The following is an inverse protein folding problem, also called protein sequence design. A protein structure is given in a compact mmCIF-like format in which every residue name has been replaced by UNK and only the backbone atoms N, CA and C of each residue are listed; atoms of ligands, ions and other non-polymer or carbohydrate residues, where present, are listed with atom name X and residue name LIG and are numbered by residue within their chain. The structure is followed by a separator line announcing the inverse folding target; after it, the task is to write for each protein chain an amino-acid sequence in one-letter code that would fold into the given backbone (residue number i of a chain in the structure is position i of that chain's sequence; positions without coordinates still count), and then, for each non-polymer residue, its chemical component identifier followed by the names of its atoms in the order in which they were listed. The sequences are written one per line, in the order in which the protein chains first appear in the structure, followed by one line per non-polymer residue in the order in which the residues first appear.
data_IF_826614969611
#
_entry.id   IF_826614969611
#
_cell.length_a   1.000
_cell.length_b   1.000
_cell.length_c   1.000
_cell.angle_alpha   90.00
_cell.angle_beta   90.00
_cell.angle_gamma   90.00
#
_symmetry.space_group_name_H-M   'P 1'
#
loop_
_entity.id
_entity.type
_entity.pdbx_description
1 polymer ?
#
# COMPACT_ATOMS: atom_id res chain seq x y z
N UNK A 1 -3.80 -8.85 -0.90
CA UNK A 1 -3.90 -8.88 -2.03
C UNK A 1 -5.41 -9.44 -2.51
N UNK A 2 -6.30 -9.03 -3.10
CA UNK A 2 -7.43 -9.31 -3.55
C UNK A 2 -7.94 -8.46 -2.55
N UNK A 3 -8.26 -7.57 -1.21
CA UNK A 3 -8.81 -7.19 -0.27
C UNK A 3 -9.49 -6.03 -1.55
N UNK A 4 -11.05 -6.12 -0.73
CA UNK A 4 -11.87 -5.54 -1.65
C UNK A 4 -12.70 -5.12 -0.51
N UNK A 5 -13.45 -3.66 -1.00
CA UNK A 5 -13.73 -3.01 0.03
C UNK A 5 -15.30 -3.48 0.79
N UNK A 6 -15.97 -4.64 0.09
CA UNK A 6 -17.03 -4.91 0.47
C UNK A 6 -17.13 -6.17 1.30
N UNK A 7 -16.01 -7.41 1.18
CA UNK A 7 -16.20 -8.28 2.08
C UNK A 7 -16.45 -8.02 3.03
N UNK A 8 -17.75 -8.66 4.02
CA UNK A 8 -18.49 -8.27 5.08
C UNK A 8 -17.36 -8.72 6.51
N UNK A 9 -16.65 -9.64 6.16
CA UNK A 9 -15.40 -10.81 6.62
C UNK A 9 -14.34 -9.77 7.16
N UNK A 10 -13.39 -9.56 6.37
CA UNK A 10 -12.38 -8.88 5.81
C UNK A 10 -12.56 -7.14 6.16
N UNK A 11 -12.73 -6.27 4.84
CA UNK A 11 -13.15 -4.94 5.31
C UNK A 11 -14.34 -4.41 6.05
N UNK A 12 -15.29 -5.23 5.99
CA UNK A 12 -16.43 -5.15 6.57
C UNK A 12 -16.14 -5.29 8.23
N UNK A 13 -15.66 -6.20 8.55
CA UNK A 13 -15.51 -6.21 10.05
C UNK A 13 -14.71 -5.33 10.77
N UNK A 14 -13.54 -4.50 9.93
CA UNK A 14 -12.87 -3.69 10.38
C UNK A 14 -13.78 -2.18 10.58
N UNK A 15 -14.73 -1.85 9.57
CA UNK A 15 -15.55 -0.37 9.64
C UNK A 15 -16.66 -1.01 10.69
N UNK A 16 -17.04 -2.14 10.47
CA UNK A 16 -17.68 -1.88 11.99
C UNK A 16 -17.40 -2.10 13.19
N UNK A 17 -15.88 -2.59 13.41
CA UNK A 17 -14.98 -2.21 14.41
C UNK A 17 -14.95 -0.82 14.58
N UNK A 18 -14.44 0.00 13.40
CA UNK A 18 -14.09 1.79 13.58
C UNK A 18 -15.71 2.42 14.50
N UNK A 19 -16.36 1.83 13.73
CA UNK A 19 -18.35 2.63 13.76
C UNK A 19 -18.57 2.64 15.23
N UNK A 20 -18.13 1.08 16.02
CA UNK A 20 -18.31 0.99 17.60
C UNK A 20 -17.12 1.37 18.15
N UNK A 21 -16.03 1.50 17.91
CA UNK A 21 -14.85 2.29 18.95
C UNK A 21 -15.06 3.94 18.63
N UNK A 22 -15.61 4.32 17.51
CA UNK A 22 -15.66 6.03 17.46
C UNK A 22 -17.02 6.35 17.00
N UNK A 23 -17.54 6.92 17.96
CA UNK A 23 -19.36 7.31 17.88
C UNK A 23 -19.54 8.00 16.87
N UNK A 24 -20.07 7.85 15.81
CA UNK A 24 -20.28 8.60 14.97
C UNK A 24 -19.27 9.19 13.98
N UNK A 25 -18.43 8.52 13.81
CA UNK A 25 -17.64 8.37 12.38
C UNK A 25 -17.79 7.86 11.37
N UNK A 26 -17.48 8.44 10.20
CA UNK A 26 -17.56 8.61 8.74
C UNK A 26 -16.66 7.20 8.69
N UNK A 27 -16.95 6.43 7.80
CA UNK A 27 -16.03 5.24 7.54
C UNK A 27 -16.86 4.86 5.49
N UNK A 28 -15.41 5.46 4.89
CA UNK A 28 -15.63 5.20 3.49
C UNK A 28 -14.64 4.00 3.39
N UNK A 29 -15.30 3.19 2.48
CA UNK A 29 -14.12 1.48 2.20
C UNK A 29 -14.10 1.94 0.63
N UNK A 30 -12.94 2.63 -0.02
CA UNK A 30 -12.91 2.81 -1.49
C UNK A 30 -13.22 1.22 -1.96
N UNK A 31 -13.90 1.44 -2.95
CA UNK A 31 -14.20 0.72 -4.28
C UNK A 31 -13.71 1.00 -5.61
N UNK A 32 -13.02 0.26 -6.03
CA UNK A 32 -12.43 0.73 -7.50
C UNK A 32 -13.10 -0.29 -8.47
N UNK A 33 -14.37 0.31 -8.65
CA UNK A 33 -15.15 -0.14 -9.92
C UNK A 33 -16.35 -0.30 -9.71
N UNK A 34 -17.81 -0.91 -10.15
CA UNK A 34 -19.16 -0.36 -10.20
C UNK A 34 -19.53 -1.42 -8.72
N UNK A 35 -18.91 -2.83 -8.62
CA UNK A 35 -19.34 -3.90 -8.21
C UNK A 35 -17.95 -4.77 -7.38
N UNK A 36 -18.57 -5.82 -6.35
CA UNK A 36 -17.84 -6.46 -6.21
C UNK A 36 -16.80 -7.26 -6.42
N UNK A 37 -17.15 -8.12 -8.18
CA UNK A 37 -16.65 -8.75 -8.58
C UNK A 37 -15.70 -7.84 -9.58
N UNK A 38 -15.69 -6.77 -9.76
CA UNK A 38 -14.84 -5.56 -10.43
C UNK A 38 -14.09 -5.00 -9.32
N UNK A 39 -13.96 -5.01 -8.00
CA UNK A 39 -13.26 -4.66 -7.18
C UNK A 39 -12.40 -5.50 -7.03
N UNK A 40 -12.69 -6.63 -6.62
CA UNK A 40 -11.64 -7.78 -6.62
C UNK A 40 -10.47 -7.93 -8.09
N UNK A 41 -11.49 -8.01 -9.00
CA UNK A 41 -10.67 -8.49 -9.89
C UNK A 41 -9.43 -6.94 -10.39
N UNK A 42 -10.02 -5.88 -9.87
CA UNK A 42 -8.74 -4.50 -10.37
C UNK A 42 -8.01 -4.57 -9.44
N UNK A 43 -8.03 -5.56 -8.08
CA UNK A 43 -6.82 -5.67 -7.41
C UNK A 43 -5.57 -6.05 -7.93
N UNK A 44 -5.57 -7.07 -9.29
CA UNK A 44 -4.83 -7.97 -9.90
C UNK A 44 -4.53 -7.21 -11.21
N UNK A 45 -5.80 -6.62 -11.47
CA UNK A 45 -5.83 -6.47 -13.48
C UNK A 45 -5.67 -5.21 -13.76
N UNK A 46 -6.25 -4.15 -12.81
CA UNK A 46 -5.91 -2.46 -13.53
C UNK A 46 -4.77 -1.94 -13.04
N UNK A 47 -4.47 -1.10 -13.76
CA UNK A 47 -3.22 -0.29 -13.84
C UNK A 47 -3.32 0.62 -12.37
N UNK A 48 -2.46 0.58 -11.74
CA UNK A 48 -2.35 1.50 -10.44
C UNK A 48 -2.63 2.63 -10.11
N UNK A 49 -1.55 3.44 -11.40
CA UNK A 49 -1.82 5.00 -11.56
C UNK A 49 -3.36 5.28 -11.56
N UNK A 50 -4.35 4.05 -12.63
CA UNK A 50 -5.82 4.31 -12.78
C UNK A 50 -6.48 4.23 -11.32
N UNK A 51 -5.83 3.23 -10.86
CA UNK A 51 -6.75 3.16 -9.49
C UNK A 51 -6.16 4.09 -8.26
N UNK A 52 -5.36 5.25 -8.46
CA UNK A 52 -5.10 5.92 -7.68
C UNK A 52 -5.69 7.71 -8.51
N UNK A 53 -6.01 7.17 -9.23
CA UNK A 53 -6.64 8.63 -10.19
C UNK A 53 -8.30 8.39 -9.60
N UNK A 54 -8.87 7.19 -9.79
CA UNK A 54 -10.22 6.84 -9.35
C UNK A 54 -10.64 7.53 -7.68
N UNK A 55 -9.18 7.14 -7.24
CA UNK A 55 -9.22 6.99 -5.03
C UNK A 55 -9.97 8.39 -5.68
N UNK A 56 -8.69 9.12 -5.95
CA UNK A 56 -8.57 10.95 -5.59
C UNK A 56 -9.52 11.60 -6.24
N UNK A 57 -10.01 11.29 -7.19
CA UNK A 57 -12.15 11.62 -7.35
C UNK A 57 -13.00 11.33 -6.79
N UNK A 58 -12.56 10.01 -6.09
CA UNK A 58 -14.24 9.59 -5.14
C UNK A 58 -13.46 10.44 -3.91
N UNK A 59 -12.44 10.50 -3.14
CA UNK A 59 -12.35 11.49 -2.05
C UNK A 59 -12.87 12.76 -2.33
N UNK A 60 -12.18 13.66 -3.53
CA UNK A 60 -12.38 15.03 -3.98
C UNK A 60 -14.32 15.28 -3.81
N UNK A 61 -14.65 14.25 -4.21
CA UNK A 61 -16.52 14.39 -4.63
C UNK A 61 -17.14 14.11 -3.64
N UNK A 62 -16.49 13.75 -2.09
CA UNK A 62 -16.87 13.43 -1.33
C UNK A 62 -17.17 14.23 -0.08
N UNK A 63 -18.16 15.46 0.23
CA UNK A 63 -18.26 16.37 0.62
C UNK A 63 -17.87 15.77 2.52
N UNK A 64 -17.43 15.08 3.42
CA UNK A 64 -17.64 14.33 4.44
C UNK A 64 -16.27 14.41 4.30
N UNK A 65 -15.38 14.17 3.16
CA UNK A 65 -14.09 14.11 3.75
C UNK A 65 -13.46 15.62 3.21
N UNK A 66 -13.78 16.81 3.20
CA UNK A 66 -13.23 17.67 2.34
C UNK A 66 -12.88 18.90 3.85
N UNK A 67 -13.15 18.80 5.09
CA UNK A 67 -11.99 19.11 5.79
C UNK A 67 -10.81 18.08 6.26
N UNK A 68 -10.81 17.46 6.12
CA UNK A 68 -9.19 16.44 5.78
C UNK A 68 -10.15 14.53 6.18
N UNK A 69 -8.67 13.81 5.64
CA UNK A 69 -9.54 12.26 6.68
C UNK A 69 -8.40 11.68 6.93
N UNK A 70 -8.73 10.87 7.82
CA UNK A 70 -7.21 9.85 8.07
C UNK A 70 -7.67 8.68 6.90
N UNK A 71 -6.70 7.31 7.02
CA UNK A 71 -6.26 6.27 5.92
C UNK A 71 -5.93 5.20 6.41
N UNK A 72 -6.60 4.30 5.94
CA UNK A 72 -5.91 2.55 6.47
C UNK A 72 -5.91 2.34 5.20
N UNK A 73 -4.67 1.62 5.22
CA UNK A 73 -4.03 1.11 3.77
C UNK A 73 -4.07 -0.63 4.58
N UNK A 74 -4.30 -1.55 4.02
CA UNK A 74 -4.28 -3.27 4.07
C UNK A 74 -2.95 -3.48 3.07
N UNK A 75 -2.34 -4.13 3.36
CA UNK A 75 -1.38 -4.63 2.53
C UNK A 75 -0.80 -3.58 1.31
N UNK A 76 -1.44 -4.13 -0.25
CA UNK A 76 -1.20 -2.98 -1.32
C UNK A 76 -1.25 -1.51 -1.05
N UNK A 77 -2.72 -1.71 -0.41
CA UNK A 77 -3.72 -0.70 -0.08
C UNK A 77 -2.55 0.47 0.43
N UNK A 78 -1.77 0.11 1.51
CA UNK A 78 -0.72 1.02 2.35
C UNK A 78 0.30 1.67 1.76
N UNK A 79 0.83 1.31 0.09
CA UNK A 79 1.37 1.84 -0.58
C UNK A 79 0.55 2.67 -1.79
N UNK A 80 -0.60 2.55 -1.75
CA UNK A 80 -1.88 2.79 -2.84
C UNK A 80 -2.30 4.06 -2.04
N UNK A 81 -2.54 4.23 -0.90
CA UNK A 81 -3.28 5.65 -0.17
C UNK A 81 -1.69 6.75 -0.05
N UNK A 82 -0.35 6.09 0.15
CA UNK A 82 0.68 7.12 0.04
C UNK A 82 0.81 7.38 -1.24
N UNK A 83 0.33 6.83 -2.47
CA UNK A 83 0.75 7.18 -3.24
C UNK A 83 -0.81 8.36 -3.80
N UNK A 84 -1.85 8.67 -3.52
CA UNK A 84 -3.03 9.26 -2.95
C UNK A 84 -2.32 10.67 -2.14
N UNK A 85 -1.83 10.35 -0.78
CA UNK A 85 -1.29 11.17 0.00
C UNK A 85 0.25 11.89 -1.15
N UNK A 86 0.71 11.47 -1.71
CA UNK A 86 1.84 12.27 -2.42
C UNK A 86 1.45 12.86 -3.93
N UNK A 87 -0.01 12.73 -4.48
CA UNK A 87 -0.58 12.94 -5.84
C UNK A 87 -1.38 13.90 -5.87
N UNK A 88 -2.78 13.73 -4.36
CA UNK A 88 -3.50 14.27 -4.66
C UNK A 88 -3.99 14.94 -3.33
N UNK A 89 -3.02 16.22 -2.42
CA UNK A 89 -3.17 16.88 -1.59
C UNK A 89 -4.56 16.81 -0.97
N UNK A 90 -5.43 17.32 -2.09
CA UNK A 90 -6.94 18.07 -1.72
C UNK A 90 -7.85 17.03 -1.99
N UNK A 91 -8.76 16.30 -0.66
CA UNK A 91 -8.92 17.25 0.67
C UNK A 91 -7.37 16.71 1.06
N UNK A 92 -6.81 17.28 2.17
CA UNK A 92 -5.90 16.84 3.15
C UNK A 92 -6.02 15.57 4.13
N UNK A 93 -5.10 14.85 3.56
CA UNK A 93 -4.78 12.98 3.87
C UNK A 93 -4.35 13.50 5.41
N UNK A 94 -4.53 13.47 6.48
CA UNK A 94 -3.65 13.53 8.24
C UNK A 94 -3.00 12.60 8.73
N UNK A 95 -3.24 11.53 8.82
CA UNK A 95 -3.24 9.96 9.51
C UNK A 95 -2.92 9.25 8.40
N UNK A 96 -2.11 8.96 7.82
CA UNK A 96 -1.42 7.25 6.72
C UNK A 96 -1.21 6.33 7.97
N UNK A 97 -2.32 5.26 8.42
CA UNK A 97 -2.05 4.05 8.72
C UNK A 97 -1.68 2.65 7.49
N UNK A 98 -0.71 2.16 7.89
CA UNK A 98 -0.53 1.48 6.97
C UNK A 98 0.16 -0.16 7.65
N UNK A 99 -0.75 -0.61 7.04
CA UNK A 99 -1.03 -2.31 8.35
C UNK A 99 -0.68 -3.72 6.86
N UNK A 100 0.88 -3.85 7.15
CA UNK A 100 1.74 -4.81 6.32
C UNK A 100 1.79 -4.07 5.02
N UNK A 101 2.18 -3.02 4.70
CA UNK A 101 2.04 -2.42 3.48
C UNK A 101 3.63 -2.45 2.78
N UNK A 102 3.58 -2.88 1.77
CA UNK A 102 4.96 -3.00 0.63
C UNK A 102 5.72 -1.88 0.02
N UNK A 103 5.86 -0.56 0.76
CA UNK A 103 6.78 0.32 0.71
C UNK A 103 7.79 0.60 -0.53
N UNK A 104 8.23 -0.37 -0.18
CA UNK A 104 9.56 -0.76 -1.58
C UNK A 104 9.15 -1.84 -2.74
N UNK A 105 8.14 -2.20 -2.73
CA UNK A 105 7.87 -3.33 -3.05
C UNK A 105 8.28 -4.75 -2.61
N UNK A 106 7.77 -5.74 -3.56
CA UNK A 106 8.64 -7.11 -3.23
C UNK A 106 9.12 -7.91 -4.04
N UNK A 107 10.33 -8.59 -3.98
CA UNK A 107 10.99 -9.36 -4.64
C UNK A 107 11.17 -10.85 -3.92
N UNK A 108 10.11 -11.84 -4.80
CA UNK A 108 9.78 -12.86 -4.60
C UNK A 108 8.46 -13.51 -3.39
N UNK A 109 8.14 -14.51 -3.72
CA UNK A 109 6.13 -14.85 -3.41
C UNK A 109 6.43 -15.89 -2.57
N UNK A 110 5.89 -15.47 -1.02
CA UNK A 110 6.91 -16.34 -0.13
C UNK A 110 5.53 -17.58 -0.08
N UNK A 111 4.13 -17.60 0.04
CA UNK A 111 3.08 -18.35 -0.44
C UNK A 111 2.07 -17.79 -0.71
N UNK A 112 1.41 -18.24 -2.33
CA UNK A 112 0.02 -18.01 -2.87
C UNK A 112 -0.91 -18.22 -2.07
N UNK A 113 -1.92 -17.02 -1.72
CA UNK A 113 -3.08 -17.22 -0.78
C UNK A 113 -3.87 -18.41 -1.41
N UNK A 114 -3.95 -17.66 -2.45
CA UNK A 114 -4.76 -18.93 -4.08
C UNK A 114 -4.21 -19.94 -4.08
N UNK A 115 -5.02 -21.05 -3.83
CA UNK A 115 -4.10 -22.36 -4.70
C UNK A 115 -4.63 -22.50 -6.27
N UNK A 116 -3.76 -22.85 -6.98
CA UNK A 116 -3.64 -23.61 -8.28
C UNK A 116 -3.04 -22.66 -9.25
N UNK A 117 -3.50 -22.80 -10.31
CA UNK A 117 -2.90 -22.28 -11.63
C UNK A 117 -2.82 -20.79 -11.99
N UNK A 118 -3.49 -20.19 -10.85
CA UNK A 118 -3.14 -18.03 -10.70
C UNK A 118 -1.98 -18.14 -10.30
N UNK A 119 -1.65 -18.72 -9.58
CA UNK A 119 0.06 -18.44 -8.94
C UNK A 119 1.07 -18.66 -9.68
N UNK A 120 0.73 -19.68 -10.44
CA UNK A 120 2.16 -19.68 -11.39
C UNK A 120 2.30 -18.86 -12.88
N UNK A 121 1.28 -18.54 -12.83
CA UNK A 121 0.78 -17.03 -13.88
C UNK A 121 1.38 -16.32 -13.61
N UNK A 122 0.95 -16.04 -12.19
CA UNK A 122 2.02 -14.65 -11.29
C UNK A 122 3.29 -14.75 -11.35
N UNK A 123 3.52 -16.44 -10.96
CA UNK A 123 5.15 -16.11 -11.01
C UNK A 123 6.19 -16.39 -11.90
N UNK A 124 5.15 -16.62 -13.12
CA UNK A 124 5.82 -16.55 -15.16
C UNK A 124 5.93 -15.14 -15.00
N UNK A 125 4.41 -14.68 -15.04
CA UNK A 125 4.51 -13.29 -15.46
C UNK A 125 5.17 -12.24 -14.50
N UNK A 126 5.81 -12.71 -13.31
CA UNK A 126 6.67 -11.78 -12.52
C UNK A 126 8.48 -11.82 -13.19
N UNK A 127 8.53 -13.10 -13.78
CA UNK A 127 10.13 -13.11 -14.27
C UNK A 127 10.30 -12.04 -15.42
N UNK A 128 8.78 -11.74 -16.09
CA UNK A 128 8.66 -10.73 -16.97
C UNK A 128 7.94 -9.75 -16.36
N UNK A 129 7.82 -9.25 -15.44
CA UNK A 129 7.43 -8.12 -14.76
C UNK A 129 8.02 -6.83 -15.45
N UNK A 130 9.33 -6.37 -15.73
CA UNK A 130 9.48 -5.33 -16.55
C UNK A 130 9.30 -5.46 -18.34
N UNK A 131 8.22 -5.92 -19.13
CA UNK A 131 7.67 -6.09 -19.46
C UNK A 131 6.65 -5.27 -19.23
N UNK A 132 6.40 -3.81 -20.70
CA UNK A 132 5.77 -2.75 -20.76
C UNK A 132 4.24 -3.57 -20.46
N UNK A 133 3.72 -4.60 -21.37
CA UNK A 133 2.45 -5.27 -21.07
C UNK A 133 1.63 -5.54 -19.85
N UNK A 134 2.76 -6.38 -19.04
CA UNK A 134 2.65 -7.06 -17.81
C UNK A 134 2.48 -5.65 -16.76
N UNK A 135 3.31 -4.81 -16.66
CA UNK A 135 3.25 -3.44 -16.19
C UNK A 135 2.03 -2.76 -16.08
N UNK A 136 1.50 -2.77 -17.32
CA UNK A 136 0.55 -1.89 -17.69
C UNK A 136 -0.91 -2.70 -16.96
N UNK A 137 -0.90 -4.19 -17.05
CA UNK A 137 -1.69 -5.15 -17.08
C UNK A 137 -1.62 -5.71 -15.78
N UNK A 138 -0.90 -6.10 -14.76
CA UNK A 138 -0.78 -7.22 -13.66
C UNK A 138 -0.36 -5.84 -12.72
N UNK A 139 -1.23 -5.43 -11.49
CA UNK A 139 -0.94 -4.90 -10.04
C UNK A 139 0.55 -5.19 -9.74
N UNK A 140 0.50 -6.26 -8.96
CA UNK A 140 1.56 -7.07 -9.14
C UNK A 140 2.91 -6.70 -9.51
N UNK A 141 2.80 -6.41 -10.86
CA UNK A 141 4.39 -6.44 -11.35
C UNK A 141 4.32 -4.44 -11.20
N UNK A 142 3.74 -4.12 -11.00
CA UNK A 142 4.22 -2.30 -10.84
C UNK A 142 4.32 -1.70 -9.44
N UNK A 143 4.79 -2.93 -8.50
CA UNK A 143 5.48 -3.06 -6.95
C UNK A 143 6.20 -4.12 -7.09
N UNK A 144 7.00 -4.56 -8.25
CA UNK A 144 7.77 -5.39 -8.56
C UNK A 144 9.09 -4.73 -8.07
N UNK A 145 10.10 -5.27 -7.14
CA UNK A 145 11.13 -4.33 -7.30
C UNK A 145 12.52 -5.58 -6.79
N UNK A 146 13.32 -5.79 -8.03
CA UNK A 146 14.30 -6.47 -8.45
C UNK A 146 15.32 -6.41 -8.21
N UNK A 147 16.15 -6.33 -6.87
CA UNK A 147 17.29 -5.93 -6.28
C UNK A 147 18.66 -6.21 -7.10
N UNK A 148 18.57 -7.24 -7.65
CA UNK A 148 19.54 -7.34 -9.28
C UNK A 148 19.97 -6.76 -10.02
N UNK A 149 18.46 -6.03 -10.29
CA UNK A 149 18.83 -5.22 -11.44
C UNK A 149 18.27 -3.45 -11.69
N UNK A 150 18.57 -3.57 -10.31
CA UNK A 150 18.11 -1.91 -9.95
C UNK A 150 17.47 -0.99 -11.34
N UNK A 151 18.71 -0.77 -11.97
CA UNK A 151 18.58 -0.06 -13.25
C UNK A 151 17.10 -0.05 -13.88
N UNK A 152 17.02 -1.58 -14.39
CA UNK A 152 15.90 -1.75 -15.14
C UNK A 152 14.43 -1.54 -14.06
N UNK A 153 14.47 -2.14 -12.72
CA UNK A 153 13.70 -1.57 -11.96
C UNK A 153 13.44 0.10 -12.38
N UNK A 154 13.90 0.65 -12.08
CA UNK A 154 14.22 2.44 -12.12
C UNK A 154 13.64 2.89 -13.42
N UNK A 155 14.11 2.36 -14.81
CA UNK A 155 13.69 2.42 -16.10
C UNK A 155 12.21 2.39 -16.13
N UNK A 156 11.82 0.96 -15.88
CA UNK A 156 10.84 0.20 -16.15
C UNK A 156 9.61 0.22 -15.20
N UNK A 157 9.71 0.16 -13.98
CA UNK A 157 8.66 0.56 -13.12
C UNK A 157 6.89 1.81 -13.06
N UNK A 158 6.65 1.41 -13.41
CA UNK A 158 5.07 2.57 -14.11
C UNK A 158 4.84 3.34 -12.52
N UNK A 159 4.93 3.03 -11.79
CA UNK A 159 4.74 3.01 -10.21
C UNK A 159 5.18 3.22 -8.89
N UNK A 160 6.09 2.15 -8.98
CA UNK A 160 6.71 2.08 -7.44
C UNK A 160 7.73 3.00 -7.55
N UNK A 161 8.75 2.95 -8.23
CA UNK A 161 9.79 3.59 -8.95
C UNK A 161 9.21 5.41 -8.76
N UNK A 162 8.31 5.17 -9.31
CA UNK A 162 7.69 7.01 -9.54
C UNK A 162 7.35 7.77 -8.30
N UNK A 163 6.61 6.44 -7.01
CA UNK A 163 6.38 7.26 -5.86
C UNK A 163 7.03 7.32 -4.80
N UNK A 164 8.48 6.41 -5.32
CA UNK A 164 9.73 6.09 -4.53
C UNK A 164 10.80 7.37 -5.46
N UNK A 165 10.36 8.00 -5.66
CA UNK A 165 11.70 9.16 -6.85
C UNK A 165 12.90 8.18 -6.61
N UNK A 166 12.72 7.21 -7.01
CA UNK A 166 13.44 5.97 -7.74
C UNK A 166 14.70 5.52 -6.85
N UNK A 167 14.27 5.72 -5.07
CA UNK A 167 14.83 5.92 -4.40
C UNK A 167 14.41 4.59 -3.14
N UNK A 168 15.40 3.91 -1.70
CA UNK A 168 15.03 2.81 -1.11
C UNK A 168 14.81 3.01 0.29
N UNK A 169 13.40 2.96 0.71
CA UNK A 169 12.85 2.06 2.35
C UNK A 169 14.03 1.28 2.71
N UNK A 170 13.74 0.55 3.54
CA UNK A 170 14.05 -0.73 3.83
C UNK A 170 13.82 -1.63 2.79
N UNK A 171 14.87 -2.04 2.65
CA UNK A 171 14.76 -3.32 1.52
C UNK A 171 16.30 -4.39 1.18
N UNK A 172 16.43 -5.06 0.35
CA UNK A 172 17.34 -5.82 0.23
C UNK A 172 18.61 -4.83 -0.46
N UNK A 173 19.91 -4.95 0.23
CA UNK A 173 21.10 -3.96 -0.61
C UNK A 173 21.11 -4.16 -2.09
N UNK A 174 21.53 -3.26 -2.75
CA UNK A 174 21.30 -3.31 -4.02
C UNK A 174 22.29 -4.31 -4.64
N UNK A 175 22.29 -4.61 -5.86
CA UNK A 175 23.09 -5.98 -6.73
C UNK A 175 22.54 -7.30 -6.29
N UNK A 176 22.06 -7.52 -4.95
CA UNK A 176 22.07 -9.06 -4.26
C UNK A 176 20.74 -9.06 -3.59
N UNK A 177 20.18 -10.25 -3.23
CA UNK A 177 18.58 -10.75 -2.29
C UNK A 177 19.08 -11.54 -1.30
N UNK A 178 20.28 -11.31 -0.06
CA UNK A 178 20.33 -11.98 1.00
C UNK A 178 20.47 -10.66 2.10
N UNK A 179 21.54 -9.91 2.16
CA UNK A 179 20.95 -8.38 2.97
C UNK A 179 20.44 -7.61 2.90
N UNK A 180 19.55 -7.19 3.58
CA UNK A 180 18.69 -6.14 4.09
C UNK A 180 19.33 -5.15 4.62
N UNK A 181 19.21 -3.81 3.81
CA UNK A 181 19.06 -2.66 5.17
C UNK A 181 17.76 -1.60 5.53
N UNK A 182 18.27 -1.41 6.56
CA UNK A 182 17.03 -0.68 7.08
C UNK A 182 17.25 0.46 6.11
N UNK A 183 15.67 1.32 6.75
CA UNK A 183 15.33 2.83 6.18
C UNK A 183 16.32 4.24 6.59
N UNK A 184 17.20 3.89 7.57
CA UNK A 184 18.45 4.81 7.84
C UNK A 184 19.48 4.88 7.29
N UNK A 185 19.60 3.89 6.70
CA UNK A 185 20.63 2.67 5.89
C UNK A 185 20.70 3.47 4.17
N UNK A 186 19.52 3.83 4.03
CA UNK A 186 19.12 4.20 2.59
C UNK A 186 19.45 5.44 2.14
N UNK A 187 19.82 5.89 0.62
CA UNK A 187 19.91 7.07 0.23
C UNK A 187 18.92 7.77 0.32
N UNK A 188 17.33 7.30 0.24
CA UNK A 188 16.49 7.98 0.20
C UNK A 188 16.50 8.93 1.77
N UNK A 189 16.60 8.42 2.81
CA UNK A 189 16.86 8.50 3.84
C UNK A 189 17.55 9.46 4.38
N UNK A 190 18.89 9.33 3.66
CA UNK A 190 20.34 9.88 4.25
C UNK A 190 20.10 11.28 3.20
N UNK A 191 19.77 11.21 1.88
CA UNK A 191 19.84 12.59 1.41
C UNK A 191 18.16 12.92 1.74
N UNK A 192 17.46 12.37 2.27
CA UNK A 192 16.13 13.69 2.63
C UNK A 192 15.07 13.45 1.74
N UNK A 193 14.86 12.35 0.29
CA UNK A 193 14.56 12.80 -0.44
C UNK A 193 12.82 12.92 -0.84
N UNK A 194 12.10 12.49 0.30
CA UNK A 194 10.54 12.47 0.30
C UNK A 194 10.17 12.85 1.50
N UNK A 195 11.54 13.96 2.50
CA UNK A 195 11.39 14.55 3.97
C UNK A 195 11.11 13.46 4.87
N UNK A 196 11.23 12.20 4.57
CA UNK A 196 11.07 10.99 5.92
C UNK A 196 12.33 11.56 6.37
N UNK A 197 13.78 12.11 6.96
CA UNK A 197 14.09 11.81 7.40
C UNK A 197 13.58 13.51 8.60
N UNK A 198 13.37 14.19 7.78
CA UNK A 198 12.65 15.17 8.63
C UNK A 198 11.25 14.41 9.39
N UNK A 199 10.42 13.98 8.15
CA UNK A 199 9.35 13.32 9.12
C UNK A 199 9.77 12.73 10.85
N UNK A 200 10.41 11.72 10.50
CA UNK A 200 11.26 10.88 11.57
C UNK A 200 12.01 12.36 12.99
N UNK A 201 12.61 12.81 12.71
CA UNK A 201 12.99 13.96 13.35
C UNK A 201 11.78 14.85 14.26
N UNK A 202 10.71 14.70 13.72
CA UNK A 202 9.79 15.54 13.92
C UNK A 202 8.96 14.76 14.60
N UNK A 203 9.01 13.42 14.78
CA UNK A 203 8.19 12.07 15.45
C UNK A 203 6.79 11.84 14.45
N UNK A 204 6.64 12.38 12.94
CA UNK A 204 5.48 11.99 12.56
C UNK A 204 5.51 10.52 11.61
N UNK A 205 6.92 9.84 11.92
CA UNK A 205 6.87 8.46 11.56
C UNK A 205 6.51 7.14 12.78
N UNK A 206 5.64 6.91 12.67
CA UNK A 206 5.71 5.53 14.08
C UNK A 206 6.01 4.48 13.18
N UNK A 207 6.43 3.40 14.39
CA UNK A 207 6.52 2.00 13.63
C UNK A 207 6.24 1.19 14.66
N UNK A 208 4.95 0.44 14.16
CA UNK A 208 4.48 -0.81 15.58
C UNK A 208 4.52 -2.19 14.79
N UNK A 209 4.71 -3.01 15.80
CA UNK A 209 5.28 -4.10 15.27
C UNK A 209 3.80 -5.58 16.09
N UNK A 210 3.51 -6.27 15.35
CA UNK A 210 2.59 -7.03 16.29
C UNK A 210 3.35 -8.85 15.99
N UNK A 211 2.99 -9.76 17.10
CA UNK A 211 2.88 -11.14 16.38
C UNK A 211 1.81 -11.56 15.99
N UNK A 212 2.06 -12.09 14.19
CA UNK A 212 1.64 -13.19 13.98
C UNK A 212 1.71 -13.33 12.19
N UNK A 213 0.84 -13.92 11.46
CA UNK A 213 1.07 -13.81 9.80
C UNK A 213 0.34 -12.41 9.71
N UNK A 214 0.78 -12.38 8.14
CA UNK A 214 0.26 -11.13 7.49
C UNK A 214 -1.16 -10.78 7.39
N UNK A 215 -1.31 -9.89 8.03
CA UNK A 215 -2.84 -8.79 8.40
C UNK A 215 -3.04 -9.56 9.64
N UNK A 216 -2.34 -10.39 10.46
CA UNK A 216 -3.64 -10.96 11.36
C UNK A 216 -3.10 -10.75 12.93
N UNK A 217 -3.87 -9.89 13.57
CA UNK A 217 -3.63 -8.88 14.60
C UNK A 217 -4.91 -9.11 15.11
N UNK A 218 -4.70 -8.77 16.55
CA UNK A 218 -6.57 -9.12 16.82
C UNK A 218 -7.23 -7.50 17.55
N UNK A 219 -8.22 -7.56 18.02
CA UNK A 219 -9.44 -6.62 17.28
C UNK A 219 -9.13 -5.59 18.99
N UNK A 220 -8.46 -6.20 19.91
CA UNK A 220 -7.74 -5.26 21.48
C UNK A 220 -6.82 -4.67 20.98
N UNK A 221 -5.88 -5.47 19.98
CA UNK A 221 -4.42 -4.72 19.70
C UNK A 221 -4.82 -3.54 18.61
N UNK A 222 -5.92 -3.86 17.94
CA UNK A 222 -5.92 -3.10 16.58
C UNK A 222 -6.91 -1.62 17.24
N UNK A 223 -7.97 -1.96 18.02
CA UNK A 223 -8.10 -0.88 19.08
C UNK A 223 -7.44 0.16 20.01
N UNK A 224 -6.52 -0.44 20.75
CA UNK A 224 -5.58 0.01 21.69
C UNK A 224 -4.23 0.90 21.09
N UNK A 225 -4.04 0.30 19.69
CA UNK A 225 -2.40 0.64 19.40
C UNK A 225 -2.81 1.59 17.67
N UNK A 226 -4.00 1.25 16.92
CA UNK A 226 -4.30 2.02 16.24
C UNK A 226 -5.47 3.06 15.93
N UNK A 227 -6.43 2.84 17.16
CA UNK A 227 -7.86 3.71 16.94
C UNK A 227 -7.39 4.51 17.75
N UNK A 228 -7.50 4.26 18.83
CA UNK A 228 -7.48 4.82 20.18
C UNK A 228 -6.13 6.24 20.01
N UNK A 229 -5.22 5.75 20.16
CA UNK A 229 -4.21 6.84 19.79
C UNK A 229 -3.95 7.87 18.23
N UNK A 230 -4.70 7.38 16.76
CA UNK A 230 -3.94 7.94 15.56
C UNK A 230 -6.04 8.01 15.04
N UNK A 231 -6.92 7.76 15.58
CA UNK A 231 -8.38 7.60 14.81
C UNK A 231 -9.26 8.71 15.47
N UNK A 232 -8.98 8.69 17.20
CA UNK A 232 -10.10 9.19 17.41
C UNK A 232 -9.91 10.25 18.25
#
# INVERSE_FOLDING_TARGET
MGDTCCNPISMGSIKTMLEKEIKGVYVNSLQIGNNFAEDTYNSFFMNVNSQVDMACKTLKNDPKLASGYNAIGFSQGGQFLRAVAQRCPDPPMLNLISIGGQHQGVYGFPKCPFGGSVCEIIRHLLDHAVFSYVQHTLVQAQYWHDPLNETIYTERSIFLADINNAKWFGFYKPGQDKVIQTLNETMLYQEDVLGLKEMYDQSKLVFLEVQGDHLQFSEQWFAAEIIKPYLS
#
